data_IF_612614378762
#
_entry.id   IF_612614378762
#
_cell.length_a   1.000
_cell.length_b   1.000
_cell.length_c   1.000
_cell.angle_alpha   90.00
_cell.angle_beta   90.00
_cell.angle_gamma   90.00
#
_symmetry.space_group_name_H-M   'P 1'
#
loop_
_entity.id
_entity.type
_entity.pdbx_description
1 polymer ?
#
# COMPACT_ATOMS: atom_id res chain seq x y z
N UNK A 1 -1.21 -22.59 -14.34
CA UNK A 1 -1.82 -21.06 -14.37
C UNK A 1 -2.17 -20.76 -12.65
N UNK A 2 -1.48 -20.51 -11.51
CA UNK A 2 -1.84 -20.11 -10.42
C UNK A 2 -2.37 -18.98 -10.06
N UNK A 3 -3.86 -19.07 -9.66
CA UNK A 3 -4.50 -17.66 -9.36
C UNK A 3 -3.30 -16.51 -8.57
N UNK A 4 -3.41 -15.45 -10.02
CA UNK A 4 -2.70 -14.02 -9.27
C UNK A 4 -3.31 -13.62 -8.16
N UNK A 5 -4.08 -13.75 -7.63
CA UNK A 5 -5.27 -13.88 -6.77
C UNK A 5 -5.11 -14.64 -5.13
N UNK A 6 -4.53 -15.78 -5.22
CA UNK A 6 -4.48 -16.48 -4.08
C UNK A 6 -3.76 -15.95 -3.24
N UNK A 7 -4.04 -16.10 -1.93
CA UNK A 7 -3.01 -15.55 -0.84
C UNK A 7 -3.29 -13.94 -0.54
N UNK A 8 -4.18 -13.19 -1.57
CA UNK A 8 -3.75 -11.96 -1.26
C UNK A 8 -4.88 -11.34 -0.02
N UNK A 9 -4.49 -10.30 0.72
CA UNK A 9 -5.57 -9.79 1.63
C UNK A 9 -5.83 -8.19 1.88
N UNK A 10 -7.24 -8.12 1.37
CA UNK A 10 -7.19 -6.48 1.12
C UNK A 10 -6.58 -5.62 2.46
N UNK A 11 -6.10 -4.88 2.32
CA UNK A 11 -5.91 -3.52 3.05
C UNK A 11 -6.67 -2.53 3.29
N UNK A 12 -6.68 -2.20 2.23
CA UNK A 12 -7.97 -0.60 2.05
C UNK A 12 -7.79 0.23 0.72
N UNK A 13 -8.57 1.34 0.73
CA UNK A 13 -8.74 1.74 -0.39
C UNK A 13 -8.85 3.21 -0.12
N UNK A 14 -7.87 4.01 -0.86
CA UNK A 14 -7.13 5.55 -0.95
C UNK A 14 -8.05 6.13 -1.58
N UNK A 15 -7.91 7.13 -1.80
CA UNK A 15 -8.16 8.33 -2.96
C UNK A 15 -6.88 8.71 -3.53
N UNK A 16 -7.04 9.12 -5.15
CA UNK A 16 -5.62 8.96 -5.48
C UNK A 16 -5.23 10.51 -5.05
N UNK A 17 -4.14 10.96 -4.60
CA UNK A 17 -3.56 12.44 -4.40
C UNK A 17 -4.09 13.40 -5.65
N UNK A 18 -3.51 12.93 -6.96
CA UNK A 18 -3.82 13.73 -7.68
C UNK A 18 -4.83 13.43 -9.05
N UNK A 19 -5.43 12.55 -8.50
CA UNK A 19 -6.69 12.18 -9.65
C UNK A 19 -7.96 11.84 -8.75
N UNK A 20 -8.79 12.65 -8.54
CA UNK A 20 -9.75 12.66 -7.28
C UNK A 20 -10.57 11.22 -7.70
N UNK A 21 -11.03 11.59 -8.79
CA UNK A 21 -12.03 10.41 -9.72
C UNK A 21 -11.33 8.92 -9.91
N UNK A 22 -10.66 8.60 -9.02
CA UNK A 22 -9.56 7.07 -8.83
C UNK A 22 -9.61 7.07 -7.54
N UNK A 23 -9.19 5.68 -7.39
CA UNK A 23 -9.28 4.97 -6.10
C UNK A 23 -8.08 4.00 -6.05
N UNK A 24 -7.09 3.83 -5.15
CA UNK A 24 -6.32 2.79 -5.27
C UNK A 24 -6.77 2.16 -4.05
N UNK A 25 -6.64 0.51 -4.66
CA UNK A 25 -7.17 -0.26 -3.35
C UNK A 25 -5.40 -1.22 -3.27
N UNK A 26 -5.29 -1.39 -2.17
CA UNK A 26 -4.13 -2.40 -1.93
C UNK A 26 -4.43 -3.36 -1.44
N UNK A 27 -3.81 -4.34 -2.21
CA UNK A 27 -3.48 -5.94 -0.87
C UNK A 27 -2.37 -6.43 -0.94
N UNK A 28 -2.34 -7.26 -0.11
CA UNK A 28 -1.01 -8.08 0.70
C UNK A 28 -1.07 -8.79 0.73
N UNK A 29 0.50 -10.10 0.27
CA UNK A 29 0.38 -11.46 0.62
C UNK A 29 0.14 -11.77 1.94
N UNK A 30 -0.68 -12.51 2.44
CA UNK A 30 -1.05 -13.07 3.88
C UNK A 30 0.03 -13.87 4.41
N UNK A 31 0.79 -14.27 3.48
CA UNK A 31 1.97 -15.13 3.74
C UNK A 31 3.38 -14.03 4.44
N UNK A 32 3.22 -14.26 5.78
CA UNK A 32 4.63 -13.10 6.39
C UNK A 32 5.96 -14.05 5.52
N UNK A 33 6.56 -15.11 5.26
CA UNK A 33 7.85 -15.01 4.72
C UNK A 33 7.78 -14.62 2.91
N UNK A 34 6.63 -14.88 2.31
CA UNK A 34 6.53 -14.47 0.99
C UNK A 34 6.34 -12.21 1.15
N UNK A 35 5.84 -12.03 2.08
CA UNK A 35 5.56 -10.90 2.37
C UNK A 35 7.09 -10.29 2.61
N UNK A 36 7.68 -10.57 3.69
CA UNK A 36 9.19 -10.22 3.73
C UNK A 36 10.60 -10.52 2.20
N UNK A 37 10.47 -11.77 1.76
CA UNK A 37 11.09 -12.09 0.99
C UNK A 37 10.69 -11.10 -0.38
N UNK A 38 9.64 -10.56 -0.91
CA UNK A 38 9.45 -9.52 -1.98
C UNK A 38 8.80 -8.56 -1.59
N UNK A 39 9.78 -7.80 -1.01
CA UNK A 39 9.35 -6.45 -0.51
C UNK A 39 9.50 -5.43 -1.08
N UNK A 40 10.50 -5.03 -2.47
CA UNK A 40 10.76 -4.52 -3.37
C UNK A 40 10.76 -4.56 -4.76
N UNK A 41 9.71 -3.39 -5.41
CA UNK A 41 9.81 -3.85 -6.48
C UNK A 41 11.18 -3.97 -8.06
N UNK A 42 10.30 -4.68 -8.87
CA UNK A 42 9.35 -5.45 -9.16
C UNK A 42 8.41 -6.56 -8.56
N UNK A 43 9.15 -7.20 -7.79
CA UNK A 43 8.43 -8.18 -7.51
C UNK A 43 7.90 -8.05 -5.88
N UNK A 44 7.32 -7.05 -5.74
CA UNK A 44 7.08 -6.75 -4.37
C UNK A 44 5.44 -7.72 -4.46
N UNK A 45 5.59 -8.35 -2.84
CA UNK A 45 4.54 -8.72 -2.64
C UNK A 45 2.94 -8.08 -2.85
N UNK A 46 3.05 -6.97 -2.49
CA UNK A 46 1.57 -5.75 -2.46
C UNK A 46 1.38 -5.60 -3.96
N UNK A 47 -0.09 -5.74 -4.05
CA UNK A 47 -0.54 -5.40 -5.36
C UNK A 47 -1.56 -4.18 -5.23
N UNK A 48 -1.39 -3.40 -6.45
CA UNK A 48 -2.18 -2.22 -6.49
C UNK A 48 -2.87 -2.16 -7.58
N UNK A 49 -4.40 -1.93 -7.40
CA UNK A 49 -5.45 -1.66 -8.28
C UNK A 49 -5.62 0.02 -8.37
N UNK A 50 -6.04 0.37 -9.68
CA UNK A 50 -6.52 1.66 -10.08
C UNK A 50 -8.16 1.09 -10.31
N UNK A 51 -8.82 2.30 -9.76
CA UNK A 51 -10.26 2.01 -10.18
C UNK A 51 -11.14 3.17 -9.95
N UNK A 52 -12.25 3.47 -10.28
CA UNK A 52 -13.33 4.36 -10.14
C UNK A 52 -13.94 4.19 -8.73
N UNK A 53 -14.44 5.30 -8.15
CA UNK A 53 -14.64 5.08 -6.81
C UNK A 53 -15.95 4.31 -6.66
N UNK A 54 -16.27 3.33 -5.82
CA UNK A 54 -17.22 2.13 -5.52
C UNK A 54 -17.41 2.18 -4.15
N UNK A 55 -18.47 1.33 -4.49
CA UNK A 55 -19.26 1.32 -2.83
C UNK A 55 -18.29 -0.11 -2.16
N UNK A 56 -18.72 0.20 -1.03
CA UNK A 56 -18.03 -1.61 -0.39
C UNK A 56 -18.31 -2.87 -1.06
N UNK A 57 -17.88 -3.81 -1.36
CA UNK A 57 -18.20 -4.86 -1.84
C UNK A 57 -18.15 -6.30 -0.13
N UNK A 58 -18.89 -7.16 -0.91
CA UNK A 58 -19.60 -8.15 0.22
C UNK A 58 -18.56 -9.09 -0.29
N UNK A 59 -17.96 -9.04 -0.94
CA UNK A 59 -16.81 -10.43 -1.19
C UNK A 59 -15.87 -10.51 -0.12
N UNK A 60 -15.63 -11.33 0.70
CA UNK A 60 -15.25 -12.23 2.14
C UNK A 60 -13.91 -13.04 1.37
N UNK A 61 -13.94 -13.19 0.21
CA UNK A 61 -12.33 -14.03 -0.31
C UNK A 61 -11.07 -12.98 0.30
N UNK A 62 -11.23 -12.15 0.52
CA UNK A 62 -9.94 -11.37 0.77
C UNK A 62 -10.31 -10.65 2.39
N UNK A 63 -10.62 -10.96 2.59
CA UNK A 63 -11.12 -10.25 4.03
C UNK A 63 -10.00 -10.68 4.68
N UNK A 64 -8.87 -9.50 5.45
CA UNK A 64 -7.88 -9.10 6.91
C UNK A 64 -8.56 -9.67 8.27
N UNK A 65 -8.54 -10.73 8.51
CA UNK A 65 -8.53 -10.57 10.12
C UNK A 65 -8.01 -9.89 10.98
N UNK A 66 -6.69 -9.32 10.70
CA UNK A 66 -6.27 -8.23 11.31
C UNK A 66 -6.51 -7.08 11.69
N UNK A 67 -7.65 -6.34 10.57
CA UNK A 67 -7.59 -5.49 9.98
C UNK A 67 -9.42 -4.92 10.71
N UNK A 68 -9.11 -4.10 11.13
CA UNK A 68 -11.04 -3.56 10.97
C UNK A 68 -11.43 -2.49 10.58
N UNK A 69 -12.23 -2.74 9.84
CA UNK A 69 -12.87 -1.85 8.79
C UNK A 69 -13.23 -0.42 9.62
N UNK A 70 -12.63 0.50 9.00
CA UNK A 70 -12.66 2.09 9.77
C UNK A 70 -12.70 2.96 8.51
N UNK A 71 -12.97 4.11 8.41
CA UNK A 71 -13.18 5.11 7.71
C UNK A 71 -12.33 6.06 8.15
N UNK A 72 -11.63 6.90 7.12
CA UNK A 72 -10.24 7.66 7.68
C UNK A 72 -10.07 8.87 7.19
N UNK A 73 -10.45 10.49 7.56
CA UNK A 73 -11.22 11.36 6.99
C UNK A 73 -9.44 12.39 6.81
N UNK A 74 -9.33 13.32 5.85
CA UNK A 74 -7.96 14.32 5.97
C UNK A 74 -8.07 14.94 7.03
N UNK A 75 -7.04 14.47 8.40
CA UNK A 75 -6.67 15.68 9.90
C UNK A 75 -7.19 14.73 10.78
N UNK A 76 -8.01 13.52 11.00
CA UNK A 76 -7.86 12.69 11.69
C UNK A 76 -7.10 12.08 12.45
N UNK A 77 -5.92 11.86 11.28
CA UNK A 77 -4.68 11.30 11.79
C UNK A 77 -3.64 11.79 10.77
N UNK A 78 -2.40 12.96 11.95
CA UNK A 78 -1.16 13.09 11.39
C UNK A 78 -0.65 12.07 11.71
N UNK A 79 0.25 11.42 10.50
CA UNK A 79 1.19 10.58 10.05
C UNK A 79 0.87 9.15 9.19
N UNK A 80 -0.38 8.66 9.30
CA UNK A 80 -1.01 7.64 8.61
C UNK A 80 -0.99 7.86 7.05
N UNK A 81 -0.64 8.79 6.40
CA UNK A 81 -0.66 8.71 5.02
C UNK A 81 -0.03 10.36 4.64
N UNK A 82 1.42 10.27 4.15
CA UNK A 82 2.29 10.99 3.89
C UNK A 82 2.05 10.98 2.30
N UNK A 83 1.74 12.34 2.06
CA UNK A 83 1.81 12.67 0.19
C UNK A 83 2.45 13.67 0.24
N UNK A 84 4.20 13.72 -0.77
CA UNK A 84 4.80 14.37 -1.02
C UNK A 84 5.90 14.22 -0.85
N UNK A 85 6.56 14.32 0.38
CA UNK A 85 8.58 13.72 0.19
C UNK A 85 7.75 12.60 0.91
N UNK A 86 8.62 11.26 0.73
CA UNK A 86 8.60 9.95 1.41
C UNK A 86 9.59 10.41 2.96
N UNK A 87 8.93 9.24 3.94
CA UNK A 87 9.86 9.20 4.96
C UNK A 87 10.19 7.91 5.11
N UNK A 88 11.03 7.72 4.46
CA UNK A 88 11.97 6.73 4.75
C UNK A 88 12.35 6.01 5.95
N UNK A 89 12.21 4.87 6.57
CA UNK A 89 13.11 4.33 7.41
C UNK A 89 14.29 4.08 7.92
N UNK A 90 14.68 3.38 6.40
CA UNK A 90 16.16 3.30 5.84
C UNK A 90 16.54 3.69 4.45
N UNK A 91 17.15 4.86 4.63
CA UNK A 91 17.15 5.34 3.76
C UNK A 91 19.05 4.55 2.21
N UNK A 92 18.38 3.82 2.25
CA UNK A 92 19.11 3.12 1.38
C UNK A 92 18.86 2.93 -0.64
N UNK A 93 19.57 3.28 -1.26
CA UNK A 93 19.48 3.54 -2.80
C UNK A 93 18.38 2.47 -3.39
N UNK A 94 18.75 1.62 -2.90
CA UNK A 94 18.49 -0.03 -3.98
C UNK A 94 16.94 -0.25 -3.34
N UNK A 95 16.27 0.76 -2.85
CA UNK A 95 14.83 0.72 -2.55
C UNK A 95 14.10 1.60 -4.20
N UNK A 96 14.83 2.45 -4.65
CA UNK A 96 14.34 3.44 -5.32
C UNK A 96 14.65 2.88 -6.61
N UNK A 97 15.97 2.53 -6.97
CA UNK A 97 17.17 2.37 -8.44
C UNK A 97 16.07 1.97 -9.18
N UNK A 98 15.42 0.96 -9.04
CA UNK A 98 14.74 0.54 -9.77
C UNK A 98 13.57 1.06 -10.45
N UNK A 99 13.04 1.96 -9.40
CA UNK A 99 11.86 2.81 -9.79
C UNK A 99 12.05 4.27 -10.21
N UNK A 100 12.77 4.67 -10.03
CA UNK A 100 13.63 5.68 -10.77
C UNK A 100 14.45 5.85 -12.20
N UNK A 101 14.69 4.08 -12.47
CA UNK A 101 14.95 3.53 -13.94
C UNK A 101 13.97 3.78 -14.61
N UNK A 102 12.78 2.60 -13.96
CA UNK A 102 11.57 2.79 -14.90
C UNK A 102 10.91 3.68 -15.01
N UNK A 103 10.81 5.15 -14.25
CA UNK A 103 10.15 6.06 -14.26
C UNK A 103 8.85 5.96 -13.54
N UNK A 104 9.08 5.87 -12.32
CA UNK A 104 7.78 5.61 -11.38
C UNK A 104 8.21 7.14 -10.42
N UNK A 105 7.22 7.50 -9.95
CA UNK A 105 7.39 8.93 -9.27
C UNK A 105 6.74 8.57 -7.82
N UNK A 106 6.96 9.10 -6.70
CA UNK A 106 6.27 8.77 -5.36
C UNK A 106 4.87 9.46 -5.62
N UNK A 107 3.84 8.46 -5.16
CA UNK A 107 2.68 8.72 -5.16
C UNK A 107 2.27 9.25 -3.77
N UNK A 108 2.23 8.39 -2.64
CA UNK A 108 1.55 8.42 -1.00
C UNK A 108 2.92 7.03 -0.02
N UNK A 109 2.75 7.57 1.17
CA UNK A 109 3.05 6.32 1.78
C UNK A 109 2.26 5.86 3.02
N UNK A 110 2.19 4.83 3.48
CA UNK A 110 1.46 4.44 4.49
C UNK A 110 2.10 3.81 5.36
N UNK A 111 2.10 4.57 6.78
CA UNK A 111 2.70 4.17 7.61
C UNK A 111 2.35 3.82 8.68
N UNK A 112 2.59 2.80 9.11
CA UNK A 112 1.43 1.74 10.15
C UNK A 112 1.73 2.33 11.53
N UNK A 113 2.78 3.45 12.02
CA UNK A 113 3.16 4.36 12.69
C UNK A 113 1.98 5.29 13.51
N UNK A 114 1.09 5.62 11.93
CA UNK A 114 0.19 6.88 12.62
C UNK A 114 -1.25 5.65 12.70
N UNK A 115 -1.23 4.49 12.88
CA UNK A 115 -2.53 3.68 12.94
C UNK A 115 -3.16 4.14 14.11
N UNK A 116 -4.45 4.20 14.40
CA UNK A 116 -5.12 4.30 14.80
C UNK A 116 -5.69 3.31 16.22
N UNK A 117 -5.88 3.51 17.14
CA UNK A 117 -6.06 2.93 18.23
C UNK A 117 -7.32 1.75 17.86
N UNK A 118 -7.70 0.58 18.34
CA UNK A 118 -8.11 -0.38 17.22
C UNK A 118 -8.03 -0.39 15.95
N UNK A 119 -7.24 0.16 15.42
CA UNK A 119 -7.43 -0.46 13.44
C UNK A 119 -6.66 -1.93 12.98
N UNK A 120 -5.80 -1.97 13.73
CA UNK A 120 -5.08 -3.63 13.82
C UNK A 120 -4.54 -4.47 14.63
N UNK A 121 -4.95 -5.65 15.17
CA UNK A 121 -4.86 -5.91 16.11
C UNK A 121 -2.91 -6.78 15.76
N UNK A 122 -2.75 -7.00 14.13
CA UNK A 122 -1.53 -7.52 13.82
C UNK A 122 -1.21 -6.40 12.71
N UNK A 123 0.14 -5.57 12.68
CA UNK A 123 0.24 -4.84 11.55
C UNK A 123 0.60 -5.65 10.68
N UNK A 124 0.42 -5.45 9.25
CA UNK A 124 0.68 -6.20 7.85
C UNK A 124 2.61 -6.24 7.54
N UNK A 125 2.95 -4.50 7.78
CA UNK A 125 4.17 -4.42 7.52
C UNK A 125 5.49 -4.31 9.03
N UNK A 126 5.01 -5.18 9.95
CA UNK A 126 5.71 -5.39 11.30
C UNK A 126 5.70 -3.93 11.74
N UNK A 127 4.81 -2.84 11.83
CA UNK A 127 5.07 -1.54 12.20
C UNK A 127 6.27 -1.03 11.41
N UNK A 128 5.79 -1.14 10.32
CA UNK A 128 6.65 -0.30 8.97
C UNK A 128 5.74 0.72 8.14
N UNK A 129 6.40 0.66 6.94
CA UNK A 129 5.67 1.62 6.02
C UNK A 129 5.92 1.20 4.34
N UNK A 130 4.53 1.13 4.00
CA UNK A 130 4.44 1.25 2.79
C UNK A 130 4.18 2.19 2.02
N UNK A 131 5.25 1.90 0.54
CA UNK A 131 5.68 3.07 -0.20
C UNK A 131 5.15 3.18 -1.72
N UNK A 132 3.96 3.55 -2.00
CA UNK A 132 3.20 3.80 -3.47
C UNK A 132 3.77 4.44 -4.39
N UNK A 133 3.77 4.27 -5.45
CA UNK A 133 4.62 4.74 -7.10
C UNK A 133 3.79 5.08 -7.86
N UNK A 134 3.59 5.54 -8.93
CA UNK A 134 2.62 6.01 -10.13
C UNK A 134 3.34 6.61 -11.09
N UNK A 135 3.10 6.52 -12.14
CA UNK A 135 3.30 6.79 -13.51
C UNK A 135 2.18 8.04 -13.79
N UNK A 136 2.20 9.60 -13.89
CA UNK A 136 1.26 10.68 -14.28
C UNK A 136 0.90 10.55 -15.83
N UNK A 137 1.99 9.78 -16.63
CA UNK A 137 1.46 10.11 -17.77
C UNK A 137 0.19 8.95 -18.21
N UNK A 138 0.31 7.83 -17.71
CA UNK A 138 -0.67 6.50 -17.66
C UNK A 138 -1.53 6.62 -16.47
N UNK A 139 -1.32 7.17 -15.12
CA UNK A 139 -2.22 6.88 -13.89
C UNK A 139 -2.03 5.34 -13.21
N UNK A 140 -1.13 4.96 -13.83
CA UNK A 140 -0.60 3.23 -13.32
C UNK A 140 -0.31 3.52 -12.02
N UNK A 141 -0.69 2.57 -11.01
CA UNK A 141 -0.16 2.89 -9.39
C UNK A 141 0.70 1.41 -9.14
N UNK A 142 1.82 1.48 -8.79
CA UNK A 142 2.40 0.17 -7.95
C UNK A 142 2.94 0.68 -6.68
N UNK A 143 3.16 -0.50 -6.25
CA UNK A 143 3.90 -0.91 -4.77
C UNK A 143 4.78 -0.76 -5.07
N UNK A 144 5.64 0.46 -4.30
CA UNK A 144 7.27 0.20 -4.59
C UNK A 144 8.63 -0.45 -3.74
N UNK A 145 8.05 -0.46 -2.34
CA UNK A 145 8.79 -1.33 -1.49
C UNK A 145 7.69 -1.02 -0.29
N UNK A 146 7.93 -1.83 0.94
CA UNK A 146 7.57 -1.75 2.56
C UNK A 146 9.35 -1.45 2.56
N UNK A 147 8.78 -0.92 4.13
CA UNK A 147 10.44 -1.16 4.89
C UNK A 147 9.66 -1.49 6.48
N UNK A 148 10.55 -1.86 7.33
CA UNK A 148 10.36 -2.29 8.99
C UNK A 148 11.78 -1.78 9.55
N UNK A 149 11.42 -1.24 10.87
CA UNK A 149 13.04 -1.33 11.19
C UNK A 149 13.20 -1.82 12.18
#
# INVERSE_FOLDING_TARGET
MGNELEGLLFYGSFQHPYQLETQVSVFFNGDPDELLQRRIYPDCAVRVFTHEPSAEGSDTRFTCDYLNLTSIESGDEEGLIIVGQPEMIQEEEYYTDALDRDGWEFLMQIDEAGYPDDLATTYPFFYGALYLYWKPESGEVTAGYWQCS
#
